data_IF_470491197756
#
_entry.id   IF_470491197756
#
_cell.length_a   1.000
_cell.length_b   1.000
_cell.length_c   1.000
_cell.angle_alpha   90.00
_cell.angle_beta   90.00
_cell.angle_gamma   90.00
#
_symmetry.space_group_name_H-M   'P 1'
#
loop_
_entity.id
_entity.type
_entity.pdbx_description
1 polymer ?
#
# COMPACT_ATOMS: atom_id res chain seq x y z
N UNK A 1 5.45 11.81 -29.77
CA UNK A 1 4.93 10.26 -28.40
C UNK A 1 4.96 10.28 -26.93
N UNK A 2 3.85 10.92 -26.51
CA UNK A 2 3.60 11.01 -25.14
C UNK A 2 3.29 9.96 -24.70
N UNK A 3 4.25 9.81 -23.84
CA UNK A 3 4.10 8.34 -23.11
C UNK A 3 2.83 8.83 -21.76
N UNK A 4 1.93 8.60 -22.03
CA UNK A 4 0.99 8.84 -21.27
C UNK A 4 0.59 7.10 -19.88
N UNK A 5 1.83 6.33 -20.66
CA UNK A 5 2.12 5.39 -19.31
C UNK A 5 2.70 5.73 -18.61
N UNK A 6 1.52 6.96 -17.14
CA UNK A 6 1.90 6.13 -16.03
C UNK A 6 2.87 6.64 -15.41
N UNK A 7 2.45 8.22 -15.16
CA UNK A 7 2.97 8.59 -13.48
C UNK A 7 1.89 8.69 -12.56
N UNK A 8 2.75 7.52 -11.75
CA UNK A 8 1.64 7.65 -10.85
C UNK A 8 0.62 8.90 -10.52
N UNK A 9 -0.28 8.92 -9.43
CA UNK A 9 -0.84 10.26 -9.04
C UNK A 9 0.06 10.67 -7.89
N UNK A 10 0.96 11.60 -7.80
CA UNK A 10 2.02 11.83 -6.24
C UNK A 10 1.42 11.02 -5.31
N UNK A 11 0.22 11.08 -4.63
CA UNK A 11 -0.16 10.39 -3.57
C UNK A 11 -0.17 9.26 -3.58
N UNK A 12 -0.36 8.40 -4.60
CA UNK A 12 -0.23 6.84 -4.59
C UNK A 12 1.05 6.45 -4.90
N UNK A 13 2.05 7.20 -5.57
CA UNK A 13 3.79 7.31 -5.63
C UNK A 13 3.81 6.72 -3.95
N UNK A 14 3.99 8.18 -3.62
CA UNK A 14 3.94 8.43 -2.02
C UNK A 14 3.69 7.24 -1.02
N UNK A 15 2.34 6.56 -0.80
CA UNK A 15 2.03 5.60 -0.53
C UNK A 15 2.26 4.24 -0.68
N UNK A 16 2.75 4.04 -2.15
CA UNK A 16 3.93 3.00 -2.60
C UNK A 16 4.98 3.05 -1.69
N UNK A 17 5.82 3.90 -2.15
CA UNK A 17 7.03 4.17 -1.77
C UNK A 17 7.05 3.60 -0.25
N UNK A 18 6.36 4.28 1.09
CA UNK A 18 6.47 3.53 2.16
C UNK A 18 6.10 2.38 2.33
N UNK A 19 4.99 1.81 1.83
CA UNK A 19 4.40 0.24 1.71
C UNK A 19 5.92 -0.95 1.73
N UNK A 20 6.83 -0.34 0.23
CA UNK A 20 7.91 -0.96 -0.07
C UNK A 20 8.73 -0.56 0.89
N UNK A 21 9.02 0.48 1.77
CA UNK A 21 9.88 0.88 2.70
C UNK A 21 9.64 -0.11 3.93
N UNK A 22 8.84 -0.77 4.06
CA UNK A 22 8.76 -1.73 4.67
C UNK A 22 8.84 -3.13 4.70
N UNK A 23 9.75 -3.32 6.19
CA UNK A 23 10.50 -4.74 5.74
C UNK A 23 9.78 -6.20 5.69
N UNK A 24 10.02 -6.51 4.48
CA UNK A 24 8.89 -7.75 4.85
C UNK A 24 7.49 -8.24 3.46
N UNK A 25 7.56 -6.42 3.05
CA UNK A 25 6.87 -6.43 1.98
C UNK A 25 7.53 -7.00 0.26
N UNK A 26 6.83 -7.96 -0.18
CA UNK A 26 7.23 -8.24 -1.62
C UNK A 26 6.44 -7.62 -2.63
N UNK A 27 5.53 -7.39 -2.56
CA UNK A 27 5.42 -7.02 -3.57
C UNK A 27 4.07 -5.97 -2.77
N UNK A 28 3.19 -4.53 -3.64
CA UNK A 28 2.20 -3.61 -3.13
C UNK A 28 1.30 -3.18 -3.99
N UNK A 29 0.29 -2.95 -4.02
CA UNK A 29 -1.13 -2.42 -4.26
C UNK A 29 -1.65 -1.67 -3.56
N UNK A 30 -2.38 -0.20 -4.36
CA UNK A 30 -2.77 0.90 -3.78
C UNK A 30 -4.17 0.85 -4.39
N UNK A 31 -5.13 0.82 -4.16
CA UNK A 31 -6.02 1.56 -4.64
C UNK A 31 -6.79 2.64 -4.24
N UNK A 32 -7.03 3.54 -4.73
CA UNK A 32 -7.79 5.01 -4.44
C UNK A 32 -9.24 5.41 -4.89
N UNK A 33 -9.94 5.30 -4.20
CA UNK A 33 -11.19 6.29 -4.38
C UNK A 33 -11.80 7.18 -3.74
N UNK A 34 -12.64 8.13 -3.73
CA UNK A 34 -13.00 9.38 -3.32
C UNK A 34 -13.33 9.13 -1.54
N UNK A 35 -12.36 9.54 -0.93
CA UNK A 35 -13.03 8.92 0.67
C UNK A 35 -12.28 7.74 1.24
N UNK A 36 -11.69 6.92 0.35
CA UNK A 36 -11.16 5.74 0.57
C UNK A 36 -9.68 5.17 -0.25
N UNK A 37 -8.61 4.48 0.70
CA UNK A 37 -7.66 4.01 0.12
C UNK A 37 -8.02 2.71 0.91
N UNK A 38 -7.35 1.52 -0.11
CA UNK A 38 -6.78 0.29 0.25
C UNK A 38 -5.24 -0.16 -0.19
N UNK A 39 -5.05 -0.95 0.74
CA UNK A 39 -3.58 -1.01 0.68
C UNK A 39 -3.43 -2.71 1.01
N UNK A 40 -2.82 -3.25 0.06
CA UNK A 40 -2.69 -4.62 -0.45
C UNK A 40 -0.99 -5.35 -0.21
N UNK A 41 -0.89 -5.94 0.28
CA UNK A 41 0.60 -6.40 0.29
C UNK A 41 0.80 -7.93 0.46
N UNK A 42 1.98 -8.11 0.12
CA UNK A 42 2.48 -9.39 -0.01
C UNK A 42 3.52 -9.89 0.89
N UNK A 43 3.54 -10.46 1.88
CA UNK A 43 4.38 -10.59 2.99
C UNK A 43 5.69 -11.91 2.20
N UNK A 44 6.77 -11.33 3.15
CA UNK A 44 7.86 -12.54 2.25
C UNK A 44 7.86 -13.67 3.89
N UNK A 45 8.25 -14.86 2.89
CA UNK A 45 7.78 -16.23 3.20
C UNK A 45 8.13 -16.46 4.79
N UNK A 46 8.98 -15.47 5.85
CA UNK A 46 8.66 -15.62 7.25
C UNK A 46 8.55 -14.45 7.90
N UNK A 47 7.33 -13.58 7.35
CA UNK A 47 6.93 -12.50 8.01
C UNK A 47 5.59 -12.42 8.59
N UNK A 48 5.40 -12.86 9.49
CA UNK A 48 3.97 -12.37 10.53
C UNK A 48 2.54 -11.59 9.95
N UNK A 49 1.80 -12.22 9.15
CA UNK A 49 1.17 -11.21 8.22
C UNK A 49 0.30 -9.99 9.10
N UNK A 50 -0.45 -10.38 10.48
CA UNK A 50 -0.81 -9.15 11.11
C UNK A 50 0.25 -8.18 11.50
N UNK A 51 1.44 -8.64 11.99
CA UNK A 51 2.74 -7.73 12.27
C UNK A 51 3.00 -6.97 11.18
N UNK A 52 3.41 -7.34 10.06
CA UNK A 52 3.40 -6.56 8.72
C UNK A 52 2.52 -5.59 8.06
N UNK A 53 0.95 -6.30 8.60
CA UNK A 53 -0.49 -5.44 7.97
C UNK A 53 0.10 -4.07 9.16
N UNK A 54 0.22 -4.52 10.63
CA UNK A 54 0.47 -3.01 11.53
C UNK A 54 1.81 -2.28 11.25
N UNK A 55 2.45 -2.14 10.57
CA UNK A 55 3.23 -2.22 10.20
C UNK A 55 3.24 -1.51 9.01
N UNK A 56 3.12 -1.69 8.03
CA UNK A 56 2.57 -0.84 6.98
C UNK A 56 1.49 0.21 7.03
N UNK A 57 0.25 -0.11 8.12
CA UNK A 57 -0.37 0.68 8.73
C UNK A 57 0.15 2.32 9.12
N UNK A 58 1.34 1.84 10.13
CA UNK A 58 2.02 2.87 10.51
C UNK A 58 3.15 3.94 9.59
N UNK A 59 3.45 3.32 8.60
CA UNK A 59 4.19 3.91 7.65
C UNK A 59 3.53 4.61 6.99
N UNK A 60 2.05 4.75 6.66
CA UNK A 60 1.43 5.79 6.03
C UNK A 60 0.41 6.31 6.59
N UNK A 61 0.46 6.32 8.03
CA UNK A 61 -0.60 7.01 9.41
C UNK A 61 -0.06 8.88 8.48
N UNK A 62 0.70 8.93 8.38
CA UNK A 62 1.01 10.81 7.93
C UNK A 62 0.18 11.11 7.05
N UNK A 63 0.05 9.56 5.80
CA UNK A 63 -0.45 10.37 4.61
C UNK A 63 -1.94 10.82 4.77
N UNK A 64 -2.78 10.07 5.71
CA UNK A 64 -3.96 9.49 5.95
C UNK A 64 -5.31 11.92 6.24
N UNK A 65 -5.72 11.65 5.11
CA UNK A 65 -6.62 12.79 5.55
C UNK A 65 -7.84 12.85 6.83
N UNK A 66 -8.37 13.32 7.20
CA UNK A 66 -9.34 13.50 8.50
C UNK A 66 -10.75 12.73 7.91
N UNK A 67 -11.33 12.93 6.77
CA UNK A 67 -12.28 11.96 5.90
C UNK A 67 -12.51 10.94 5.41
N UNK A 68 -11.07 10.88 5.71
CA UNK A 68 -10.62 9.30 4.56
C UNK A 68 -10.83 7.78 5.82
N UNK A 69 -11.19 7.21 5.14
CA UNK A 69 -10.92 5.39 5.37
C UNK A 69 -10.31 4.25 4.62
N UNK A 70 -8.89 3.90 5.34
CA UNK A 70 -7.61 3.07 4.89
C UNK A 70 -8.21 1.61 5.36
N UNK A 71 -7.98 0.67 4.55
CA UNK A 71 -8.09 -0.78 4.94
C UNK A 71 -6.84 -1.31 4.28
N UNK A 72 -6.14 -2.14 5.17
CA UNK A 72 -4.89 -3.11 4.85
C UNK A 72 -5.65 -4.36 4.64
N UNK A 73 -4.88 -5.36 3.64
CA UNK A 73 -5.69 -6.59 3.36
C UNK A 73 -3.41 -6.95 2.82
N UNK A 74 -4.21 -8.41 2.54
CA UNK A 74 -3.08 -9.60 2.16
C UNK A 74 -3.28 -9.69 0.60
N UNK A 75 -2.30 -9.87 -0.16
CA UNK A 75 -2.62 -9.95 -1.35
C UNK A 75 -2.30 -11.15 -1.83
N UNK A 76 -4.16 -12.07 -2.60
CA UNK A 76 -3.94 -13.64 -2.95
C UNK A 76 -2.56 -13.90 -3.57
N UNK A 77 -2.09 -15.17 -3.10
CA UNK A 77 -0.84 -15.86 -4.24
C UNK A 77 -2.06 -16.44 -5.26
N UNK A 78 -2.08 -16.36 -6.51
CA UNK A 78 -2.21 -17.21 -7.07
C UNK A 78 -1.88 -18.01 -7.65
N UNK A 79 -2.57 -19.47 -6.86
CA UNK A 79 -2.41 -20.71 -6.42
C UNK A 79 -2.22 -21.42 -7.89
#
# INVERSE_FOLDING_TARGET
MTDLATQLPPRMRRTLELVYGVEGVTAARVWHWPGRVSVGVRPAMLSAPSELLRRVEHAVAGLREPDETWDFGLLESDS
#
